data_IF_094325668486
#
_entry.id   IF_094325668486
#
_cell.length_a   1.000
_cell.length_b   1.000
_cell.length_c   1.000
_cell.angle_alpha   90.00
_cell.angle_beta   90.00
_cell.angle_gamma   90.00
#
_symmetry.space_group_name_H-M   'P 1'
#
loop_
_entity.id
_entity.type
_entity.pdbx_description
1 polymer ?
#
# COMPACT_ATOMS: atom_id res chain seq x y z
N UNK A 1 12.00 12.36 18.38
CA UNK A 1 10.34 12.24 17.95
C UNK A 1 9.41 12.99 17.17
N UNK A 2 9.22 14.63 16.89
CA UNK A 2 9.08 15.19 15.94
C UNK A 2 9.28 14.96 14.65
N UNK A 3 10.41 14.59 14.39
CA UNK A 3 10.68 13.64 13.00
C UNK A 3 10.05 12.61 12.61
N UNK A 4 9.72 11.54 13.62
CA UNK A 4 8.78 10.60 13.46
C UNK A 4 7.29 10.75 12.92
N UNK A 5 7.25 11.75 14.11
CA UNK A 5 5.34 12.43 13.36
C UNK A 5 5.37 13.40 11.93
N UNK A 6 6.67 13.44 11.64
CA UNK A 6 6.66 14.30 10.03
C UNK A 6 6.49 13.34 9.31
N UNK A 7 7.32 12.18 9.41
CA UNK A 7 7.89 10.78 8.57
C UNK A 7 5.87 10.18 8.44
N UNK A 8 5.29 10.19 9.46
CA UNK A 8 4.20 9.81 9.15
C UNK A 8 3.41 10.18 8.37
N UNK A 9 3.27 12.50 8.69
CA UNK A 9 2.57 12.94 7.66
C UNK A 9 2.95 12.78 6.28
N UNK A 10 4.21 12.26 5.73
CA UNK A 10 4.28 12.25 4.49
C UNK A 10 3.58 10.63 4.22
N UNK A 11 3.45 9.38 4.62
CA UNK A 11 2.54 8.99 4.67
C UNK A 11 0.81 8.96 4.02
N UNK A 12 0.57 10.19 4.97
CA UNK A 12 -0.60 10.45 5.13
C UNK A 12 -0.95 11.16 3.50
N UNK A 13 0.13 12.01 3.12
CA UNK A 13 -0.32 12.87 2.17
C UNK A 13 -0.42 12.42 0.56
N UNK A 14 -0.48 11.28 0.90
CA UNK A 14 -0.57 9.93 -0.42
C UNK A 14 -2.11 9.54 -0.79
N UNK A 15 -3.12 9.91 0.29
CA UNK A 15 -4.50 9.30 0.21
C UNK A 15 -5.01 10.27 0.06
N UNK A 16 -4.94 11.65 0.16
CA UNK A 16 -5.57 13.03 -0.84
C UNK A 16 -5.87 12.61 -2.41
N UNK A 17 -4.66 12.14 -3.40
CA UNK A 17 -4.59 11.86 -4.68
C UNK A 17 -5.71 10.39 -4.73
N UNK A 18 -5.70 10.00 -4.37
CA UNK A 18 -6.18 8.68 -4.43
C UNK A 18 -8.07 8.90 -4.35
N UNK A 19 -8.27 9.62 -3.27
CA UNK A 19 -9.55 10.35 -3.09
C UNK A 19 -9.84 11.10 -4.04
N UNK A 20 -9.39 12.53 -4.56
CA UNK A 20 -9.72 12.78 -5.69
C UNK A 20 -9.59 12.13 -6.83
N UNK A 21 -8.88 10.97 -7.26
CA UNK A 21 -9.41 10.45 -8.34
C UNK A 21 -10.36 9.50 -8.43
N UNK A 22 -10.64 9.03 -7.02
CA UNK A 22 -11.81 8.36 -6.75
C UNK A 22 -13.34 8.93 -7.33
N UNK A 23 -13.16 10.25 -6.90
CA UNK A 23 -14.27 11.15 -6.92
C UNK A 23 -14.36 11.67 -8.45
N UNK A 24 -13.38 12.00 -9.10
CA UNK A 24 -12.91 12.04 -10.77
C UNK A 24 -13.58 10.75 -11.59
N UNK A 25 -13.22 9.36 -11.20
CA UNK A 25 -13.89 8.44 -11.43
C UNK A 25 -15.32 8.01 -11.33
N UNK A 26 -15.79 8.22 -10.28
CA UNK A 26 -17.68 8.19 -9.70
C UNK A 26 -18.06 9.59 -11.04
N UNK A 27 -17.57 10.50 -10.60
CA UNK A 27 -18.44 11.71 -11.79
C UNK A 27 -18.32 10.80 -13.28
N UNK A 28 -17.41 10.49 -13.74
CA UNK A 28 -17.00 10.14 -14.96
C UNK A 28 -17.88 8.94 -15.43
N UNK A 29 -18.45 7.77 -14.70
CA UNK A 29 -19.03 6.65 -14.79
C UNK A 29 -20.82 7.04 -14.62
N UNK A 30 -21.32 8.14 -14.23
CA UNK A 30 -22.60 8.93 -14.59
C UNK A 30 -23.82 7.39 -14.90
N UNK A 31 -23.79 7.00 -14.27
CA UNK A 31 -25.04 6.13 -14.23
C UNK A 31 -24.67 4.42 -14.59
N UNK A 32 -23.66 4.61 -15.56
CA UNK A 32 -23.13 3.42 -16.27
C UNK A 32 -22.92 2.12 -15.68
N UNK A 33 -22.99 1.31 -16.02
CA UNK A 33 -22.38 0.41 -15.36
C UNK A 33 -21.21 0.15 -15.33
N UNK A 34 -20.21 0.12 -14.21
CA UNK A 34 -18.80 -0.44 -13.95
C UNK A 34 -18.52 -1.40 -14.18
N UNK A 35 -20.04 -2.79 -14.32
CA UNK A 35 -19.11 -3.98 -14.98
C UNK A 35 -18.89 -4.39 -16.17
N UNK A 36 -18.77 -3.42 -17.22
CA UNK A 36 -18.28 -3.65 -18.89
C UNK A 36 -17.27 -2.92 -19.20
N UNK A 37 -16.15 -3.88 -19.48
CA UNK A 37 -14.38 -3.48 -19.50
C UNK A 37 -14.35 -2.71 -20.97
N UNK A 38 -15.17 -2.51 -21.59
CA UNK A 38 -15.18 -1.16 -23.07
C UNK A 38 -15.18 0.00 -21.53
N UNK A 39 -16.24 -0.19 -21.05
CA UNK A 39 -16.64 1.42 -20.13
C UNK A 39 -15.19 1.64 -19.10
N UNK A 40 -14.73 0.68 -18.78
CA UNK A 40 -13.30 0.80 -18.12
C UNK A 40 -12.08 0.95 -18.74
N UNK A 41 -12.13 1.15 -19.95
CA UNK A 41 -10.95 1.36 -21.27
C UNK A 41 -11.10 2.75 -21.36
N UNK A 42 -12.60 3.19 -22.00
CA UNK A 42 -12.78 3.99 -22.61
C UNK A 42 -12.99 5.41 -21.51
N UNK A 43 -13.35 5.20 -20.03
CA UNK A 43 -13.65 6.09 -19.34
C UNK A 43 -12.64 5.96 -17.95
N UNK A 44 -12.13 4.98 -17.83
CA UNK A 44 -11.37 4.73 -16.56
C UNK A 44 -10.08 5.19 -16.57
N UNK A 45 -9.39 3.83 -17.63
CA UNK A 45 -8.22 3.97 -18.06
C UNK A 45 -7.94 5.30 -18.33
N UNK A 46 -7.63 5.87 -19.34
CA UNK A 46 -7.77 7.85 -19.07
C UNK A 46 -7.16 8.30 -18.15
N UNK A 47 -7.91 8.62 -16.76
CA UNK A 47 -8.44 9.00 -15.79
C UNK A 47 -6.60 8.22 -14.60
N UNK A 48 -6.93 7.29 -14.81
CA UNK A 48 -5.86 6.39 -14.11
C UNK A 48 -4.40 6.61 -15.19
N UNK A 49 -4.01 6.84 -15.92
CA UNK A 49 -3.09 7.06 -16.86
C UNK A 49 -2.78 8.59 -16.68
N UNK A 50 -3.04 9.53 -16.18
CA UNK A 50 -3.42 11.03 -16.35
C UNK A 50 -2.92 10.80 -14.88
N UNK A 51 -3.95 10.49 -13.97
CA UNK A 51 -3.25 10.33 -12.35
C UNK A 51 -1.86 9.89 -12.31
N UNK A 52 -1.41 8.62 -13.17
CA UNK A 52 -0.37 8.01 -12.94
C UNK A 52 1.11 8.81 -13.48
N UNK A 53 0.72 9.68 -14.69
CA UNK A 53 1.64 10.39 -15.35
C UNK A 53 1.79 12.08 -14.40
N UNK A 54 0.69 12.28 -13.99
CA UNK A 54 0.92 13.52 -12.87
C UNK A 54 1.98 13.02 -11.95
N UNK A 55 1.24 12.07 -10.96
CA UNK A 55 2.04 12.06 -9.51
C UNK A 55 3.65 11.12 -9.74
N UNK A 56 4.92 11.92 -10.07
CA UNK A 56 6.01 10.87 -9.85
C UNK A 56 6.67 9.79 -8.87
N UNK A 57 5.76 10.16 -7.57
CA UNK A 57 5.95 9.09 -6.73
C UNK A 57 5.45 7.62 -6.45
N UNK A 58 4.34 7.66 -7.81
CA UNK A 58 3.25 7.02 -7.91
C UNK A 58 3.74 5.17 -8.38
N UNK A 59 3.98 4.51 -8.41
CA UNK A 59 4.94 3.23 -8.80
C UNK A 59 3.54 2.13 -9.51
N UNK A 60 2.15 2.06 -8.63
CA UNK A 60 1.42 1.66 -9.59
C UNK A 60 -0.30 2.08 -9.49
N UNK A 61 -0.60 1.83 -10.27
CA UNK A 61 -2.02 2.59 -9.94
C UNK A 61 -3.51 1.77 -10.95
N UNK A 62 -4.21 1.42 -9.94
CA UNK A 62 -5.50 0.57 -10.34
C UNK A 62 -7.05 1.06 -10.49
N UNK A 63 -7.83 0.27 -11.23
CA UNK A 63 -9.34 0.30 -10.61
C UNK A 63 -9.65 -0.83 -10.59
N UNK A 64 -10.25 -1.37 -9.75
CA UNK A 64 -11.06 -2.82 -9.27
C UNK A 64 -12.52 -2.95 -9.25
N UNK A 65 -13.25 -3.10 -9.78
CA UNK A 65 -14.61 -3.86 -9.68
C UNK A 65 -14.51 -4.94 -9.31
N UNK A 66 -16.10 -4.81 -8.07
CA UNK A 66 -16.18 -6.01 -7.53
C UNK A 66 -16.57 -7.11 -8.48
N UNK A 67 -17.22 -6.85 -9.28
CA UNK A 67 -18.19 -7.75 -9.74
C UNK A 67 -17.42 -8.57 -11.48
N UNK A 68 -15.75 -7.78 -12.04
CA UNK A 68 -14.74 -8.22 -12.66
C UNK A 68 -14.42 -7.36 -13.39
N UNK A 69 -14.24 -6.04 -13.77
CA UNK A 69 -13.35 -5.50 -14.49
C UNK A 69 -12.18 -4.86 -13.45
N UNK A 70 -11.12 -5.23 -13.93
CA UNK A 70 -9.66 -4.73 -13.41
C UNK A 70 -8.75 -3.50 -14.58
N UNK A 71 -8.41 -2.77 -14.39
CA UNK A 71 -7.46 -2.04 -15.15
C UNK A 71 -6.59 -1.49 -14.37
N UNK A 72 -5.35 -1.41 -14.87
CA UNK A 72 -4.22 -0.99 -14.12
C UNK A 72 -2.93 -0.41 -14.46
N UNK A 73 -2.08 0.31 -13.85
CA UNK A 73 -1.04 0.76 -14.93
C UNK A 73 0.28 0.52 -14.33
N UNK A 74 1.23 0.38 -14.21
CA UNK A 74 2.51 0.33 -13.39
C UNK A 74 4.01 -0.03 -13.83
N UNK A 75 5.11 0.87 -13.74
CA UNK A 75 6.16 0.68 -13.73
C UNK A 75 6.88 -0.90 -13.83
N UNK A 76 7.69 -0.87 -15.73
CA UNK A 76 7.88 -2.71 -15.33
C UNK A 76 9.59 -2.03 -15.98
N UNK A 77 10.74 -1.82 -15.15
CA UNK A 77 11.87 -1.21 -15.13
C UNK A 77 11.80 0.40 -15.75
N UNK A 78 11.81 0.49 -16.55
CA UNK A 78 11.96 1.92 -16.83
C UNK A 78 10.50 2.54 -18.29
N UNK A 79 9.93 1.33 -18.22
CA UNK A 79 8.50 1.14 -19.47
C UNK A 79 7.43 1.11 -18.25
N UNK A 80 6.41 1.77 -19.48
CA UNK A 80 4.73 1.77 -18.20
C UNK A 80 4.18 0.17 -19.44
N UNK A 81 3.92 -0.32 -18.07
CA UNK A 81 2.80 -1.44 -18.50
C UNK A 81 1.56 -1.25 -18.00
N UNK A 82 0.47 -1.51 -18.65
CA UNK A 82 -0.97 -2.09 -18.62
C UNK A 82 -1.19 -3.52 -17.49
N UNK A 83 -1.62 -3.59 -17.01
CA UNK A 83 -2.41 -4.82 -17.00
C UNK A 83 -4.21 -4.70 -16.23
N UNK A 84 -5.00 -5.87 -17.02
CA UNK A 84 -5.96 -5.66 -17.06
C UNK A 84 -6.64 -6.81 -17.10
N UNK A 85 -8.05 -6.99 -17.02
CA UNK A 85 -9.00 -8.51 -16.45
C UNK A 85 -9.87 -8.54 -17.86
N UNK A 86 -9.73 -9.52 -18.77
CA UNK A 86 -10.87 -9.86 -19.61
C UNK A 86 -11.18 -11.51 -20.22
N UNK A 87 -11.79 -11.70 -20.23
CA UNK A 87 -12.60 -13.14 -20.57
C UNK A 87 -11.88 -14.07 -19.81
N UNK A 88 -12.05 -13.88 -18.03
CA UNK A 88 -11.54 -14.46 -16.97
C UNK A 88 -10.01 -14.49 -16.87
N UNK A 89 -9.12 -14.49 -18.05
CA UNK A 89 -8.00 -14.26 -17.98
C UNK A 89 -7.29 -12.70 -17.82
N UNK A 90 -6.18 -12.85 -16.97
CA UNK A 90 -5.60 -11.50 -16.69
C UNK A 90 -4.18 -11.06 -17.89
N UNK A 91 -4.59 -10.45 -18.20
CA UNK A 91 -3.18 -9.49 -19.56
C UNK A 91 -2.85 -8.30 -19.39
N UNK A 92 -1.34 -8.81 -19.56
CA UNK A 92 -0.11 -7.51 -19.54
C UNK A 92 -0.43 -6.89 -21.25
N UNK A 93 0.34 -5.52 -20.94
CA UNK A 93 0.84 -5.11 -22.16
C UNK A 93 1.18 -3.94 -22.39
N UNK A 94 2.15 -3.70 -23.36
CA UNK A 94 2.89 -2.19 -23.27
C UNK A 94 2.03 -0.83 -23.28
N UNK A 95 2.84 0.31 -22.57
CA UNK A 95 1.62 1.15 -22.78
C UNK A 95 2.54 2.09 -23.09
N UNK A 96 2.18 3.26 -24.12
CA UNK A 96 2.35 4.14 -24.66
C UNK A 96 3.06 5.47 -23.82
N UNK A 97 4.14 5.54 -23.20
CA UNK A 97 4.54 6.61 -22.41
C UNK A 97 3.64 8.15 -22.37
N UNK A 98 3.56 8.52 -23.77
CA UNK A 98 2.96 9.58 -24.37
C UNK A 98 1.31 9.81 -23.61
N UNK A 99 0.63 8.58 -24.28
CA UNK A 99 -0.93 8.09 -24.60
C UNK A 99 -1.54 7.41 -23.51
N UNK A 100 -0.90 6.70 -22.97
CA UNK A 100 -1.85 5.52 -21.97
C UNK A 100 -2.05 5.09 -22.50
N UNK A 101 -1.95 4.63 -24.25
CA UNK A 101 -2.51 3.59 -24.90
C UNK A 101 -1.78 2.31 -25.41
N UNK A 102 -2.38 1.40 -25.00
CA UNK A 102 -2.28 -0.16 -25.72
C UNK A 102 -1.22 -0.57 -26.67
N UNK A 103 0.01 -0.67 -26.72
CA UNK A 103 0.51 -1.36 -27.64
C UNK A 103 1.01 -2.75 -28.00
N UNK A 104 1.31 -3.45 -28.86
CA UNK A 104 2.33 -4.31 -29.34
C UNK A 104 1.33 -5.69 -29.09
N UNK A 105 1.61 -7.09 -28.67
CA UNK A 105 0.83 -7.91 -27.95
C UNK A 105 0.56 -7.95 -26.94
N UNK A 106 -0.66 -8.50 -26.43
CA UNK A 106 -0.97 -8.56 -24.76
C UNK A 106 -0.40 -10.19 -24.65
N UNK A 107 -0.26 -10.21 -23.30
CA UNK A 107 0.45 -11.64 -22.97
C UNK A 107 -0.06 -11.48 -21.48
N UNK A 108 -0.67 -13.26 -21.28
CA UNK A 108 -1.13 -13.63 -20.36
C UNK A 108 -0.01 -13.57 -18.85
N UNK A 109 -1.05 -12.89 -17.96
CA UNK A 109 -0.32 -12.94 -16.43
C UNK A 109 -0.85 -13.84 -15.52
N UNK A 110 -0.14 -14.63 -15.01
CA UNK A 110 -0.44 -15.11 -13.68
C UNK A 110 -0.98 -14.37 -12.63
N UNK A 111 -1.17 -13.24 -12.40
CA UNK A 111 -1.46 -12.22 -11.58
C UNK A 111 -2.60 -13.04 -10.86
N UNK A 112 -2.52 -12.63 -8.96
CA UNK A 112 -3.51 -12.99 -8.37
C UNK A 112 -4.38 -11.98 -8.28
N UNK A 113 -5.43 -11.98 -8.88
CA UNK A 113 -6.65 -11.07 -8.99
C UNK A 113 -7.48 -11.42 -7.94
N UNK A 114 -7.87 -12.11 -7.14
CA UNK A 114 -8.76 -12.33 -6.24
C UNK A 114 -8.27 -12.03 -4.76
N UNK A 115 -6.82 -11.79 -4.55
CA UNK A 115 -6.67 -11.40 -3.36
C UNK A 115 -6.61 -9.54 -3.57
N UNK A 116 -6.36 -9.27 -4.64
CA UNK A 116 -7.16 -7.84 -5.04
C UNK A 116 -8.11 -7.47 -4.89
N UNK A 117 -9.12 -7.86 -5.17
CA UNK A 117 -10.37 -7.80 -5.13
C UNK A 117 -10.99 -8.30 -3.74
N UNK A 118 -10.35 -8.80 -2.69
CA UNK A 118 -10.83 -9.14 -1.28
C UNK A 118 -10.45 -7.88 -1.00
N UNK A 119 -9.09 -7.36 -1.13
CA UNK A 119 -8.65 -6.28 -0.48
C UNK A 119 -9.41 -5.05 -1.03
N UNK A 120 -10.30 -4.76 -2.07
CA UNK A 120 -10.90 -3.89 -2.43
C UNK A 120 -12.29 -4.01 -1.48
N UNK A 121 -12.69 -5.41 -1.93
CA UNK A 121 -14.04 -5.65 -0.62
C UNK A 121 -14.06 -5.17 0.67
N UNK A 122 -12.82 -5.24 0.79
CA UNK A 122 -12.37 -4.63 2.44
C UNK A 122 -12.45 -3.46 2.51
N UNK A 123 -11.86 -2.90 2.02
CA UNK A 123 -12.03 -1.19 1.74
C UNK A 123 -12.97 -0.54 1.83
N UNK A 124 -14.04 -1.33 0.62
CA UNK A 124 -15.80 -0.97 0.53
C UNK A 124 -16.44 -1.14 1.66
N UNK A 125 -16.40 -1.65 2.76
CA UNK A 125 -16.82 -2.34 4.07
C UNK A 125 -16.41 -1.46 4.89
N UNK A 126 -14.87 -0.93 4.42
CA UNK A 126 -14.56 0.46 5.94
C UNK A 126 -15.81 1.11 6.19
N UNK A 127 -15.58 2.32 7.11
CA UNK A 127 -16.27 3.19 7.55
C UNK A 127 -16.23 4.34 6.97
N UNK A 128 -15.04 4.60 6.09
CA UNK A 128 -14.63 5.67 5.53
C UNK A 128 -14.33 5.27 3.96
N UNK A 129 -14.97 4.16 3.62
CA UNK A 129 -14.39 3.23 2.78
C UNK A 129 -12.93 3.48 1.65
N UNK A 130 -11.73 3.19 2.84
CA UNK A 130 -10.52 3.69 2.85
C UNK A 130 -9.90 2.40 3.31
N UNK A 131 -8.53 2.03 3.10
CA UNK A 131 -7.89 0.92 3.58
C UNK A 131 -6.06 1.05 2.26
N UNK A 132 -5.66 0.80 3.90
CA UNK A 132 -4.23 1.11 3.57
C UNK A 132 -3.47 -0.22 3.78
N UNK A 133 -2.59 -1.05 2.83
CA UNK A 133 -2.29 -2.17 2.88
C UNK A 133 -0.78 -1.73 2.55
N UNK A 134 0.59 -2.72 2.83
CA UNK A 134 1.61 -3.19 2.29
C UNK A 134 2.00 -4.20 1.70
N UNK A 135 2.18 -4.46 1.02
CA UNK A 135 1.69 -5.97 0.07
C UNK A 135 3.30 -5.62 -1.15
N UNK A 136 3.17 -6.46 -1.87
CA UNK A 136 3.78 -6.71 -3.71
C UNK A 136 3.57 -5.91 -4.66
N UNK A 137 4.44 -5.17 -5.27
CA UNK A 137 4.22 -4.70 -6.39
C UNK A 137 3.34 -5.65 -7.88
N UNK A 138 3.20 -4.81 -8.75
CA UNK A 138 2.95 -5.84 -9.80
C UNK A 138 4.22 -6.18 -10.46
N UNK A 139 5.16 -5.69 -10.76
CA UNK A 139 5.81 -5.86 -11.08
C UNK A 139 6.71 -7.91 -10.49
N UNK A 140 6.48 -8.34 -10.92
CA UNK A 140 6.68 -9.87 -9.95
C UNK A 140 7.52 -10.21 -11.34
N UNK A 141 8.96 -9.77 -11.19
CA UNK A 141 10.22 -10.37 -11.61
C UNK A 141 11.14 -10.58 -9.91
N UNK A 142 11.22 -11.83 -10.37
CA UNK A 142 11.53 -12.87 -9.19
C UNK A 142 12.64 -12.71 -8.01
N UNK A 143 13.32 -11.46 -8.01
CA UNK A 143 14.46 -11.35 -7.26
C UNK A 143 14.13 -10.11 -5.92
N UNK A 144 13.68 -9.46 -6.27
CA UNK A 144 12.96 -8.14 -5.73
C UNK A 144 12.04 -7.78 -5.58
N UNK A 145 11.43 -8.04 -4.93
CA UNK A 145 9.81 -8.19 -4.21
C UNK A 145 9.72 -6.78 -3.84
N UNK A 146 10.00 -5.67 -4.86
CA UNK A 146 9.80 -4.36 -4.13
C UNK A 146 8.03 -3.82 -3.35
N UNK A 147 8.57 -3.73 -2.12
CA UNK A 147 7.34 -3.76 -0.97
C UNK A 147 6.59 -2.45 -1.79
N UNK A 148 5.06 -2.41 -1.17
CA UNK A 148 4.62 -0.84 -1.95
C UNK A 148 3.55 -1.01 -0.67
N UNK A 149 3.59 0.61 -0.29
CA UNK A 149 2.65 1.23 0.39
C UNK A 149 1.19 1.01 -0.88
N UNK A 150 0.40 0.82 -0.37
CA UNK A 150 -1.17 0.83 -1.28
C UNK A 150 -2.15 1.57 -0.76
N UNK A 151 -2.69 2.35 -0.94
CA UNK A 151 -4.08 3.14 -0.40
C UNK A 151 -4.86 2.49 -1.89
N UNK A 152 -6.13 2.27 -0.99
CA UNK A 152 -7.59 1.83 -1.42
C UNK A 152 -8.57 2.65 -1.25
N UNK A 153 -9.13 3.33 -2.13
CA UNK A 153 -9.95 4.37 -2.15
C UNK A 153 -11.95 3.72 -2.68
N UNK A 154 -12.61 3.85 -1.85
CA UNK A 154 -14.19 3.40 -2.66
C UNK A 154 -14.73 4.28 -3.72
N UNK A 155 -15.22 4.05 -4.77
CA UNK A 155 -15.96 4.43 -5.94
C UNK A 155 -17.21 3.67 -5.84
N UNK A 156 -18.09 4.42 -5.27
CA UNK A 156 -19.37 4.79 -5.02
C UNK A 156 -19.85 2.81 -4.57
N UNK A 157 -18.99 2.56 -3.56
CA UNK A 157 -19.36 1.10 -3.22
C UNK A 157 -19.24 -0.54 -4.48
N UNK A 158 -19.25 -0.04 -5.69
CA UNK A 158 -18.68 -0.69 -6.79
C UNK A 158 -17.37 -0.92 -7.47
N UNK A 159 -16.95 0.15 -7.10
CA UNK A 159 -15.03 -0.32 -7.63
C UNK A 159 -14.34 0.73 -5.99
N UNK A 160 -12.96 0.48 -6.12
CA UNK A 160 -12.29 0.65 -5.56
C UNK A 160 -10.49 0.95 -6.79
N UNK A 161 -10.19 2.76 -6.39
CA UNK A 161 -9.13 2.87 -6.93
C UNK A 161 -8.06 2.59 -5.73
N UNK A 162 -6.57 1.93 -6.25
CA UNK A 162 -5.38 1.56 -5.70
C UNK A 162 -4.73 2.28 -6.33
N UNK A 163 -3.82 2.84 -5.51
CA UNK A 163 -2.72 3.47 -5.56
C UNK A 163 -1.78 3.39 -4.61
N UNK A 164 -0.25 2.47 -5.38
CA UNK A 164 0.68 2.20 -4.66
C UNK A 164 1.82 3.20 -5.12
N UNK A 165 2.56 2.98 -3.95
CA UNK A 165 4.36 4.07 -3.66
C UNK A 165 5.13 2.97 -3.59
N UNK A 166 5.75 2.63 -3.93
CA UNK A 166 7.48 2.18 -3.28
C UNK A 166 7.40 1.90 -2.33
N UNK A 167 7.82 1.14 -1.10
CA UNK A 167 7.83 1.56 0.36
C UNK A 167 9.31 1.96 0.86
N UNK A 168 10.62 1.75 -0.58
CA UNK A 168 11.72 2.31 -0.28
C UNK A 168 12.25 3.31 0.24
N UNK A 169 11.45 4.64 -0.64
CA UNK A 169 11.96 6.17 -0.21
C UNK A 169 11.11 6.22 1.17
N UNK A 170 10.02 5.70 1.39
CA UNK A 170 9.44 6.35 2.80
C UNK A 170 10.60 5.09 4.13
N UNK A 171 10.98 4.08 3.83
CA UNK A 171 11.63 3.53 4.40
C UNK A 171 12.99 3.85 4.63
N UNK A 172 13.71 4.86 3.71
CA UNK A 172 15.08 5.12 3.75
C UNK A 172 15.00 6.35 4.31
N UNK A 173 13.79 7.03 4.54
CA UNK A 173 13.84 8.67 5.31
C UNK A 173 13.34 7.59 6.54
N UNK A 174 12.38 6.84 7.16
CA UNK A 174 12.77 6.38 8.79
C UNK A 174 14.15 6.05 9.40
N UNK A 175 15.07 5.23 7.94
CA UNK A 175 16.34 4.42 8.10
C UNK A 175 17.17 6.01 8.62
N UNK A 176 17.00 7.10 7.99
CA UNK A 176 17.73 8.19 8.04
C UNK A 176 17.32 9.56 9.14
N UNK A 177 16.22 9.05 9.80
CA UNK A 177 16.10 9.70 11.40
C UNK A 177 17.17 9.49 12.27
N UNK A 178 18.22 10.16 12.66
CA UNK A 178 19.02 10.33 13.88
C UNK A 178 17.99 10.14 15.43
N UNK A 179 18.37 9.09 15.86
CA UNK A 179 17.95 8.41 17.37
C UNK A 179 18.70 8.47 18.57
N UNK A 180 19.69 9.48 17.70
CA UNK A 180 20.88 9.52 18.73
C UNK A 180 21.43 8.29 20.11
N UNK A 181 21.44 7.33 19.19
CA UNK A 181 21.82 5.68 19.60
C UNK A 181 20.62 4.93 19.83
N UNK A 182 19.67 5.53 19.41
CA UNK A 182 18.24 4.42 19.85
C UNK A 182 18.05 3.79 18.31
N UNK A 183 17.02 2.55 18.49
CA UNK A 183 16.93 1.73 16.91
C UNK A 183 15.57 1.62 17.06
N UNK A 184 15.14 2.24 15.50
CA UNK A 184 13.63 2.34 15.26
C UNK A 184 13.42 0.79 14.32
N UNK A 185 11.98 0.16 14.76
CA UNK A 185 11.44 -1.06 13.97
C UNK A 185 10.21 -0.80 13.57
N UNK A 186 10.07 -1.48 12.41
CA UNK A 186 8.84 -1.42 12.18
C UNK A 186 8.26 -2.28 10.76
N UNK A 187 6.81 -2.62 11.37
CA UNK A 187 6.44 -3.75 10.66
C UNK A 187 4.74 -3.49 10.67
N UNK A 188 4.42 -4.46 9.40
CA UNK A 188 2.93 -4.59 9.43
C UNK A 188 2.13 -4.98 10.81
N UNK A 189 0.83 -4.28 10.58
CA UNK A 189 0.49 -4.48 12.21
C UNK A 189 -0.03 -6.44 12.43
N UNK A 190 -0.19 -6.78 11.25
CA UNK A 190 -0.52 -8.37 11.68
C UNK A 190 0.91 -9.32 12.07
N UNK A 191 2.03 -8.16 12.15
CA UNK A 191 3.41 -8.88 12.08
C UNK A 191 3.90 -9.93 11.33
N UNK A 192 3.60 -10.09 9.77
CA UNK A 192 4.18 -10.68 9.00
C UNK A 192 5.02 -10.60 8.28
N UNK A 193 4.90 -8.88 7.81
CA UNK A 193 6.11 -8.18 7.50
C UNK A 193 6.85 -7.39 8.39
N UNK A 194 8.46 -7.63 8.47
CA UNK A 194 9.48 -6.21 8.83
C UNK A 194 9.40 -5.69 7.86
N UNK A 195 9.39 -4.40 8.26
CA UNK A 195 9.78 -3.10 6.91
C UNK A 195 11.02 -1.83 7.80
N UNK A 196 11.54 -2.14 8.13
CA UNK A 196 12.78 -1.86 9.01
C UNK A 196 12.99 -2.60 10.29
N UNK A 197 14.29 -3.25 9.54
CA UNK A 197 15.73 -3.73 11.09
C UNK A 197 15.63 -2.83 11.91
N UNK A 198 15.44 -3.13 13.26
CA UNK A 198 16.31 -2.20 14.83
C UNK A 198 16.99 -3.10 15.12
N UNK A 199 16.53 -3.55 16.28
CA UNK A 199 17.89 -4.50 17.40
C UNK A 199 17.60 -5.99 16.80
N UNK A 200 19.11 -6.40 16.38
CA UNK A 200 19.29 -7.84 15.75
C UNK A 200 18.56 -8.58 16.70
N UNK A 201 18.19 -9.89 16.13
CA UNK A 201 17.35 -10.79 16.85
C UNK A 201 16.06 -10.28 17.70
N UNK A 202 15.39 -9.52 17.36
CA UNK A 202 13.89 -9.08 17.75
C UNK A 202 13.20 -9.31 16.82
N UNK A 203 11.90 -10.19 17.31
CA UNK A 203 10.83 -10.17 16.82
C UNK A 203 9.73 -9.38 16.93
N UNK A 204 8.58 -9.45 16.03
CA UNK A 204 7.15 -8.72 16.33
C UNK A 204 6.58 -10.05 15.87
N UNK A 205 6.00 -10.13 17.14
CA UNK A 205 4.63 -11.13 17.12
C UNK A 205 3.51 -10.62 17.36
N UNK A 206 2.47 -11.00 17.10
CA UNK A 206 0.98 -10.86 17.27
C UNK A 206 0.24 -10.83 18.23
N UNK A 207 -0.07 -10.39 19.49
CA UNK A 207 -0.30 -11.12 20.50
C UNK A 207 -2.30 -11.04 20.38
N UNK A 208 -2.77 -10.23 20.28
CA UNK A 208 -3.91 -9.69 19.68
C UNK A 208 -4.75 -8.59 19.08
N UNK A 209 -5.83 -8.55 18.22
CA UNK A 209 -6.45 -7.65 17.49
C UNK A 209 -5.91 -6.16 18.07
N UNK A 210 -5.79 -5.89 19.08
CA UNK A 210 -5.33 -4.70 20.21
C UNK A 210 -3.69 -4.46 20.68
N UNK A 211 -2.97 -5.97 20.46
CA UNK A 211 -1.78 -5.64 21.12
C UNK A 211 -0.71 -6.45 20.41
N UNK A 212 0.43 -5.75 20.16
CA UNK A 212 1.65 -6.44 19.54
C UNK A 212 2.78 -7.05 20.16
N UNK A 213 3.31 -8.03 20.55
CA UNK A 213 4.46 -8.23 21.55
C UNK A 213 5.80 -8.22 20.73
N UNK A 214 6.75 -7.59 21.29
CA UNK A 214 8.45 -7.22 20.70
C UNK A 214 8.67 -7.87 21.40
N UNK A 215 9.85 -8.99 21.13
CA UNK A 215 10.20 -10.19 21.67
C UNK A 215 11.92 -9.69 21.47
N UNK A 216 12.55 -9.44 22.36
CA UNK A 216 13.95 -8.63 22.10
C UNK A 216 14.48 -9.14 23.10
N UNK A 217 16.08 -10.30 22.90
CA UNK A 217 16.74 -11.86 23.40
C UNK A 217 16.28 -11.92 24.48
N UNK A 218 14.82 -12.66 24.19
CA UNK A 218 13.94 -13.56 24.66
C UNK A 218 13.09 -12.76 25.67
N UNK A 219 13.18 -11.35 26.00
CA UNK A 219 11.95 -10.39 26.65
C UNK A 219 11.16 -10.39 26.10
N UNK A 220 9.90 -10.42 26.84
CA UNK A 220 8.37 -10.16 26.01
C UNK A 220 8.15 -8.96 26.46
N UNK A 221 7.69 -7.56 25.48
CA UNK A 221 7.07 -6.50 25.66
C UNK A 221 6.15 -7.09 24.69
N UNK A 222 5.28 -6.28 25.55
CA UNK A 222 3.54 -6.30 25.15
C UNK A 222 3.11 -4.48 24.73
N UNK A 223 3.27 -4.44 23.43
CA UNK A 223 3.02 -3.02 23.33
C UNK A 223 1.19 -3.01 23.15
N UNK A 224 0.57 -2.06 23.86
CA UNK A 224 -1.32 -1.77 23.39
C UNK A 224 -1.16 -0.96 22.27
N UNK A 225 -2.26 -1.52 21.67
CA UNK A 225 -2.22 -0.22 20.53
C UNK A 225 -3.45 0.21 20.87
N UNK A 226 -3.64 1.38 21.24
CA UNK A 226 -4.70 2.15 21.54
C UNK A 226 -4.39 3.86 22.79
N UNK A 227 -5.02 5.01 22.39
CA UNK A 227 -5.00 5.46 22.78
C UNK A 227 -4.25 7.20 22.16
N UNK A 228 -3.74 7.35 21.21
CA UNK A 228 -2.97 8.12 20.93
C UNK A 228 -1.74 9.31 21.33
N UNK A 229 -1.48 8.72 22.70
CA UNK A 229 -0.55 9.01 23.77
C UNK A 229 0.17 7.59 23.65
N UNK A 230 2.00 8.18 23.44
CA UNK A 230 2.74 7.02 23.82
C UNK A 230 2.57 6.65 25.13
N UNK A 231 2.45 5.34 25.58
CA UNK A 231 2.46 4.50 26.47
C UNK A 231 3.66 4.40 27.07
N UNK A 232 3.80 4.67 28.66
CA UNK A 232 5.09 4.82 29.83
C UNK A 232 5.74 3.48 28.90
N UNK A 233 7.07 3.95 28.67
CA UNK A 233 8.20 2.89 28.25
C UNK A 233 8.22 1.60 28.89
N UNK A 234 8.33 1.06 28.10
CA UNK A 234 8.54 -0.77 28.70
C UNK A 234 10.44 -0.67 28.88
N UNK A 235 10.68 -1.48 30.02
CA UNK A 235 11.89 -1.07 30.82
C UNK A 235 12.57 -2.57 30.14
N UNK A 236 13.22 -2.83 29.54
CA UNK A 236 14.21 -4.46 28.96
C UNK A 236 15.26 -4.49 29.13
N UNK A 237 16.18 -5.24 30.11
CA UNK A 237 17.51 -5.55 29.85
C UNK A 237 18.00 -6.29 28.65
N UNK A 238 18.69 -5.89 28.00
CA UNK A 238 19.71 -6.81 27.08
C UNK A 238 21.03 -6.90 27.20
N UNK A 239 21.85 -8.35 27.48
CA UNK A 239 22.57 -8.25 28.29
C UNK A 239 23.03 -7.31 29.28
N UNK A 240 24.32 -6.50 29.64
CA UNK A 240 23.99 -5.50 30.99
C UNK A 240 23.03 -4.36 30.82
N UNK A 241 23.06 -4.05 29.55
CA UNK A 241 22.26 -2.44 29.74
C UNK A 241 20.69 -2.49 29.69
N UNK A 242 20.14 -1.79 30.27
CA UNK A 242 18.54 -1.34 29.93
C UNK A 242 18.46 -0.52 29.15
N UNK A 243 17.35 -1.13 28.53
CA UNK A 243 16.58 -0.01 27.57
C UNK A 243 15.23 0.28 27.45
N UNK A 244 14.81 1.68 27.43
CA UNK A 244 13.31 2.01 26.93
C UNK A 244 12.73 1.53 25.51
N UNK A 245 11.63 0.84 25.89
CA UNK A 245 11.14 0.62 24.47
C UNK A 245 9.82 1.45 24.48
N UNK A 246 9.58 2.14 23.26
CA UNK A 246 8.13 2.73 22.91
C UNK A 246 7.64 2.22 22.04
N UNK A 247 6.42 1.88 22.19
CA UNK A 247 5.63 1.56 21.01
C UNK A 247 4.68 2.50 20.49
N UNK A 248 4.35 2.58 19.18
CA UNK A 248 3.38 3.31 18.47
C UNK A 248 2.76 2.99 17.11
N UNK A 249 1.52 3.57 16.78
CA UNK A 249 0.91 2.62 15.84
C UNK A 249 1.14 3.85 14.56
N UNK A 250 1.53 3.74 13.51
CA UNK A 250 1.17 4.26 12.49
C UNK A 250 0.25 4.11 11.59
N UNK A 251 -0.84 4.60 11.22
CA UNK A 251 -2.01 4.49 10.49
C UNK A 251 -1.92 5.23 9.16
N UNK A 252 -1.50 4.28 8.00
CA UNK A 252 -1.46 4.66 6.93
C UNK A 252 -2.83 4.61 6.64
N UNK A 253 -3.36 6.11 6.22
CA UNK A 253 -4.69 5.61 6.37
C UNK A 253 -5.33 5.66 4.31
#
# INVERSE_FOLDING_TARGET
MSQIEQATKLLQQFNSPAMHLASMIHSSLNATNFSQPDVVQAKVAPLLFLAFATLPYISQIACVGLDDPFFSYYYEGNKISAMYYMGHTVYKQPVDSNTGKLYGNAKKSSFPIVAIRRWARDALRSSNQQHALVGRGWNNSSEDEALMFITMVGVHRKAAVLLGISAESPMHFFASIDLHGGKLQLATRDGNRLLLEGIPESQIATMNSNSISVVVAGNNVACILGGGMLTAPSVVTIGQQEYNVYCSSVEVV
#
